data_IF_566021182218
#
_entry.id   IF_566021182218
#
_cell.length_a   1.000
_cell.length_b   1.000
_cell.length_c   1.000
_cell.angle_alpha   90.00
_cell.angle_beta   90.00
_cell.angle_gamma   90.00
#
_symmetry.space_group_name_H-M   'P 1'
#
loop_
_entity.id
_entity.type
_entity.pdbx_description
1 polymer ?
#
# COMPACT_ATOMS: atom_id res chain seq x y z
N UNK A 1 16.56 27.32 6.13
CA UNK A 1 16.28 25.85 6.67
C UNK A 1 14.86 25.54 6.29
N UNK A 2 15.00 24.85 4.93
CA UNK A 2 13.17 24.37 4.27
C UNK A 2 12.12 24.13 5.15
N UNK A 3 11.25 24.57 4.97
CA UNK A 3 9.94 23.86 6.08
C UNK A 3 9.37 23.32 5.38
N UNK A 4 9.46 22.68 4.68
CA UNK A 4 9.15 21.49 4.16
C UNK A 4 9.96 20.23 4.52
N UNK A 5 11.01 20.29 5.00
CA UNK A 5 12.45 19.35 5.31
C UNK A 5 11.77 19.32 6.61
N UNK A 6 11.29 20.04 7.11
CA UNK A 6 11.09 20.21 8.86
C UNK A 6 9.47 19.96 8.86
N UNK A 7 8.67 19.77 8.19
CA UNK A 7 7.19 18.85 8.12
C UNK A 7 7.37 17.29 7.89
N UNK A 8 8.55 17.00 6.76
CA UNK A 8 8.62 15.85 6.57
C UNK A 8 8.82 14.77 7.38
N UNK A 9 10.37 15.60 8.29
CA UNK A 9 10.49 14.90 9.05
C UNK A 9 9.80 14.04 10.97
N UNK A 10 8.82 15.27 10.84
CA UNK A 10 8.25 15.46 12.07
C UNK A 10 6.90 14.29 11.53
N UNK A 11 6.33 14.23 10.52
CA UNK A 11 5.56 13.46 10.13
C UNK A 11 6.10 11.98 9.79
N UNK A 12 7.37 11.82 9.50
CA UNK A 12 8.39 10.37 9.72
C UNK A 12 8.49 10.28 11.14
N UNK A 13 8.33 10.80 11.89
CA UNK A 13 8.58 10.39 13.26
C UNK A 13 7.41 9.79 13.85
N UNK A 14 6.26 10.53 13.65
CA UNK A 14 4.95 10.19 14.15
C UNK A 14 4.43 9.15 13.16
N UNK A 15 4.68 8.93 12.22
CA UNK A 15 4.47 7.36 11.33
C UNK A 15 5.32 6.61 11.87
N UNK A 16 6.22 6.86 12.84
CA UNK A 16 7.70 5.45 13.12
C UNK A 16 7.15 5.74 15.00
N UNK A 17 6.35 6.72 15.13
CA UNK A 17 5.73 6.16 16.83
C UNK A 17 4.48 5.25 16.87
N UNK A 18 4.03 5.23 15.50
CA UNK A 18 2.57 4.02 15.30
C UNK A 18 2.70 3.07 15.79
N UNK A 19 1.84 1.97 16.38
CA UNK A 19 2.04 0.72 16.29
C UNK A 19 1.63 0.24 14.77
N UNK A 20 2.20 -1.20 14.67
CA UNK A 20 2.61 -1.62 13.07
C UNK A 20 1.16 -2.00 12.78
N UNK A 21 -0.32 -2.40 13.51
CA UNK A 21 -1.49 -1.80 12.35
C UNK A 21 -1.72 -0.52 11.89
N UNK A 22 -1.47 0.39 12.50
CA UNK A 22 -1.82 1.59 12.37
C UNK A 22 -1.01 1.78 11.38
N UNK A 23 0.27 1.62 11.27
CA UNK A 23 1.14 2.14 10.13
C UNK A 23 1.42 1.34 8.75
N UNK A 24 0.83 0.29 9.03
CA UNK A 24 0.01 -0.67 7.52
C UNK A 24 -1.27 -0.76 7.28
N UNK A 25 -2.46 0.16 7.74
CA UNK A 25 -3.84 0.91 7.80
C UNK A 25 -3.31 2.34 6.74
N UNK A 26 -2.31 3.09 7.41
CA UNK A 26 -2.09 4.29 7.34
C UNK A 26 -1.43 3.89 5.48
N UNK A 27 -0.67 2.94 5.38
CA UNK A 27 0.20 2.68 3.87
C UNK A 27 -1.08 2.20 2.83
N UNK A 28 -1.84 1.25 3.10
CA UNK A 28 -2.78 0.66 2.55
C UNK A 28 -3.84 2.02 2.23
N UNK A 29 -3.80 2.71 2.78
CA UNK A 29 -4.80 3.94 2.59
C UNK A 29 -4.14 5.03 1.49
N UNK A 30 -2.85 4.83 1.81
CA UNK A 30 -1.89 6.06 0.85
C UNK A 30 -1.97 5.56 -0.29
N UNK A 31 -1.68 3.82 -0.39
CA UNK A 31 -1.18 3.43 -1.84
C UNK A 31 -2.90 2.89 -2.58
N UNK A 32 -3.74 3.09 -1.42
CA UNK A 32 -5.20 2.81 -2.53
C UNK A 32 -5.84 3.99 -2.85
N UNK A 33 -5.60 5.48 -2.50
CA UNK A 33 -5.17 6.41 -2.90
C UNK A 33 -4.78 6.80 -3.96
N UNK A 34 -3.46 6.13 -4.69
CA UNK A 34 -2.91 6.57 -5.26
C UNK A 34 -3.43 5.78 -6.34
N UNK A 35 -3.93 4.58 -6.16
CA UNK A 35 -4.15 3.81 -7.19
C UNK A 35 -6.04 4.61 -7.88
N UNK A 36 -6.61 5.14 -6.68
CA UNK A 36 -7.52 5.77 -7.56
C UNK A 36 -7.63 6.73 -8.22
N UNK A 37 -6.38 7.86 -7.79
CA UNK A 37 -5.79 8.84 -8.31
C UNK A 37 -5.61 8.25 -10.06
N UNK A 38 -5.05 7.56 -10.02
CA UNK A 38 -4.91 6.53 -11.65
C UNK A 38 -5.76 6.47 -12.04
N UNK A 39 -6.86 5.77 -11.59
CA UNK A 39 -8.22 5.45 -12.20
C UNK A 39 -8.69 6.54 -12.72
N UNK A 40 -9.12 7.42 -12.05
CA UNK A 40 -9.51 8.73 -12.42
C UNK A 40 -8.42 9.79 -13.43
N UNK A 41 -7.88 9.61 -13.36
CA UNK A 41 -6.46 9.91 -14.60
C UNK A 41 -6.80 8.82 -15.87
N UNK A 42 -6.86 7.70 -15.91
CA UNK A 42 -7.25 6.81 -16.86
C UNK A 42 -8.41 7.14 -17.50
N UNK A 43 -9.47 7.61 -16.99
CA UNK A 43 -10.58 7.79 -16.65
C UNK A 43 -10.42 9.63 -18.03
N UNK A 44 -9.62 10.45 -18.05
CA UNK A 44 -9.79 11.46 -18.04
C UNK A 44 -8.92 11.39 -19.26
N UNK A 45 -8.26 10.35 -20.25
CA UNK A 45 -7.42 9.95 -21.29
C UNK A 45 -6.06 10.40 -21.15
N UNK A 46 -5.48 10.52 -20.03
CA UNK A 46 -3.56 10.72 -19.51
C UNK A 46 -3.52 9.16 -18.85
N UNK A 47 -3.79 8.33 -20.02
CA UNK A 47 -3.29 6.93 -19.88
C UNK A 47 -2.00 6.22 -19.89
N UNK A 48 -1.12 6.45 -20.10
CA UNK A 48 0.14 6.32 -20.05
C UNK A 48 0.71 6.77 -18.63
N UNK A 49 0.48 7.71 -17.91
CA UNK A 49 0.90 8.04 -16.73
C UNK A 49 -0.58 7.30 -15.70
N UNK A 50 -0.98 7.47 -15.77
CA UNK A 50 -2.33 6.39 -15.14
C UNK A 50 -1.93 4.99 -14.93
N UNK A 51 -1.43 4.53 -15.91
CA UNK A 51 -0.68 2.83 -15.98
C UNK A 51 0.27 2.84 -14.89
N UNK A 52 0.80 4.01 -14.34
CA UNK A 52 2.10 4.13 -13.90
C UNK A 52 1.28 4.04 -11.86
N UNK A 53 0.43 4.96 -11.86
CA UNK A 53 -0.05 5.42 -10.62
C UNK A 53 -1.24 3.88 -10.29
N UNK A 54 -1.73 3.42 -11.18
CA UNK A 54 -2.62 2.12 -11.13
C UNK A 54 -2.23 0.80 -10.58
N UNK A 55 -0.43 0.85 -11.45
CA UNK A 55 0.32 -0.46 -10.95
C UNK A 55 0.73 -0.10 -10.12
N UNK A 56 1.32 0.94 -9.30
CA UNK A 56 2.39 1.34 -8.13
C UNK A 56 1.46 1.55 -7.05
N UNK A 57 -0.12 2.05 -6.98
CA UNK A 57 -1.33 1.80 -6.21
C UNK A 57 -1.62 0.42 -5.89
N UNK A 58 -2.21 -0.98 -7.14
CA UNK A 58 -2.31 -1.98 -6.85
C UNK A 58 -1.44 -2.43 -6.03
N UNK A 59 -0.11 -2.82 -6.64
CA UNK A 59 0.95 -3.51 -5.50
C UNK A 59 1.59 -2.67 -4.22
N UNK A 60 1.05 -1.21 -4.25
CA UNK A 60 1.32 -0.99 -2.58
C UNK A 60 0.40 -1.34 -2.04
N UNK A 61 -0.98 -1.42 -2.44
CA UNK A 61 -1.92 -1.61 -1.43
C UNK A 61 -2.00 -3.18 -1.19
N UNK A 62 -1.84 -4.15 -2.38
CA UNK A 62 -1.83 -5.52 -2.23
C UNK A 62 -0.12 -5.86 -0.92
N UNK A 63 0.59 -5.41 -1.26
CA UNK A 63 2.13 -4.95 0.03
C UNK A 63 1.56 -4.43 1.27
N UNK A 64 0.73 -3.65 1.11
CA UNK A 64 0.54 -3.08 2.43
C UNK A 64 -0.77 -3.57 3.58
N UNK A 65 -1.57 -4.47 2.53
CA UNK A 65 -2.54 -5.70 3.18
C UNK A 65 -2.19 -6.20 3.44
N UNK A 66 -0.60 -6.64 3.67
CA UNK A 66 -0.03 -7.89 4.20
C UNK A 66 -0.76 -9.21 3.17
N UNK A 67 -0.79 -8.75 2.36
CA UNK A 67 -1.27 -10.22 1.05
C UNK A 67 -0.11 -11.56 1.34
N UNK A 68 1.00 -11.05 1.79
CA UNK A 68 1.93 -12.29 2.33
C UNK A 68 1.34 -13.15 3.36
N UNK A 69 0.66 -12.32 4.46
CA UNK A 69 -0.22 -13.38 5.60
C UNK A 69 -1.43 -14.28 5.08
N UNK A 70 -2.09 -13.73 3.98
CA UNK A 70 -3.20 -14.42 3.53
C UNK A 70 -3.25 -15.63 2.56
N UNK A 71 -1.24 -15.31 1.63
CA UNK A 71 -0.51 -16.31 0.83
C UNK A 71 0.03 -17.38 2.01
N UNK A 72 0.65 -16.89 3.27
CA UNK A 72 0.96 -17.85 4.65
C UNK A 72 -0.28 -18.70 4.71
N UNK A 73 -1.58 -17.94 5.23
CA UNK A 73 -2.59 -18.70 5.73
C UNK A 73 -3.26 -19.87 4.37
N UNK A 74 -2.89 -19.62 2.96
CA UNK A 74 -3.33 -20.58 2.13
C UNK A 74 -2.47 -21.74 1.99
N UNK A 75 -1.29 -21.21 2.18
CA UNK A 75 0.16 -22.43 2.07
C UNK A 75 0.11 -23.18 3.25
N UNK A 76 -0.27 -22.66 4.56
CA UNK A 76 -0.40 -23.56 5.69
C UNK A 76 -1.85 -24.59 5.88
N UNK A 77 -2.51 -24.10 5.19
CA UNK A 77 -4.05 -24.35 4.88
C UNK A 77 -3.70 -25.56 4.05
N UNK A 78 -3.49 -25.86 2.36
CA UNK A 78 -2.69 -26.76 1.71
C UNK A 78 -2.24 -27.38 2.29
N UNK A 79 -1.34 -27.37 3.07
CA UNK A 79 -0.47 -28.19 3.99
C UNK A 79 -0.88 -29.11 4.88
N UNK A 80 -1.94 -28.53 5.67
CA UNK A 80 -2.60 -29.60 6.43
C UNK A 80 -3.11 -30.48 5.40
N UNK A 81 -4.26 -29.87 4.37
CA UNK A 81 -5.01 -30.77 3.45
C UNK A 81 -3.93 -31.80 3.25
N UNK A 82 -2.93 -31.55 2.36
CA UNK A 82 -1.75 -32.34 1.98
C UNK A 82 -1.67 -33.38 2.70
N UNK A 83 -1.58 -32.72 4.24
CA UNK A 83 -0.55 -33.60 5.17
C UNK A 83 -1.37 -34.84 6.37
N UNK A 84 -2.62 -34.75 5.38
CA UNK A 84 -3.77 -35.97 5.94
C UNK A 84 -3.99 -36.30 4.97
#
# INVERSE_FOLDING_TARGET
>A
MNSVAGTASTVIRGFRALPFVLRRLVLVLVYSLIFVAGAFMHNHGAGDIAGLFLLVGAIGTFWAAGAWRVFRLILLLVLVIVGD
#
